data_IF_316340300652
#
_entry.id   IF_316340300652
#
_cell.length_a   1.000
_cell.length_b   1.000
_cell.length_c   1.000
_cell.angle_alpha   90.00
_cell.angle_beta   90.00
_cell.angle_gamma   90.00
#
_symmetry.space_group_name_H-M   'P 1'
#
loop_
_entity.id
_entity.type
_entity.pdbx_description
1 polymer ?
#
# COMPACT_ATOMS: atom_id res chain seq x y z
N UNK A 1 -58.23 11.79 -45.24
CA UNK A 1 -56.64 12.76 -45.92
C UNK A 1 -56.33 11.23 -45.80
N UNK A 2 -55.47 10.44 -46.64
CA UNK A 2 -54.48 9.49 -46.08
C UNK A 2 -52.85 10.01 -45.29
N UNK A 3 -52.17 8.91 -44.59
CA UNK A 3 -52.43 8.21 -44.87
C UNK A 3 -51.59 7.20 -43.57
N UNK A 4 -52.18 5.66 -43.25
CA UNK A 4 -51.15 5.02 -42.17
C UNK A 4 -50.21 4.68 -41.48
N UNK A 5 -50.48 4.79 -40.21
CA UNK A 5 -49.81 3.23 -39.47
C UNK A 5 -48.39 2.32 -39.73
N UNK A 6 -47.98 2.52 -38.53
CA UNK A 6 -46.96 1.66 -38.30
C UNK A 6 -45.89 1.76 -37.33
N UNK A 7 -45.88 0.78 -36.09
CA UNK A 7 -45.37 0.83 -35.07
C UNK A 7 -43.93 -0.28 -34.88
N UNK A 8 -43.12 0.18 -34.12
CA UNK A 8 -41.94 -0.40 -33.62
C UNK A 8 -40.55 -1.02 -34.29
N UNK A 9 -39.69 -0.77 -33.82
CA UNK A 9 -38.56 -1.26 -32.86
C UNK A 9 -37.07 -1.08 -33.37
N UNK A 10 -36.41 -0.51 -32.17
CA UNK A 10 -35.23 -1.19 -31.54
C UNK A 10 -34.06 -1.59 -31.77
N UNK A 11 -33.27 -0.70 -31.56
CA UNK A 11 -31.33 -1.44 -31.14
C UNK A 11 -30.80 -1.75 -32.52
N UNK A 12 -29.76 -1.18 -32.10
CA UNK A 12 -28.23 -1.34 -32.19
C UNK A 12 -27.07 -0.88 -33.52
N UNK A 13 -26.16 -0.52 -33.27
CA UNK A 13 -24.88 -0.80 -33.84
C UNK A 13 -24.30 0.30 -34.79
N UNK A 14 -22.87 0.79 -34.22
CA UNK A 14 -21.83 1.10 -36.02
C UNK A 14 -21.79 2.04 -36.15
N UNK A 15 -21.32 3.07 -35.22
CA UNK A 15 -20.75 4.20 -35.76
C UNK A 15 -19.02 3.82 -36.66
N UNK A 16 -19.57 3.81 -37.78
CA UNK A 16 -17.93 3.53 -38.67
C UNK A 16 -18.85 4.42 -39.98
N UNK A 17 -17.61 4.37 -40.63
CA UNK A 17 -17.48 4.87 -41.97
C UNK A 17 -18.37 6.51 -42.17
N UNK A 18 -17.00 7.55 -42.11
CA UNK A 18 -16.87 8.88 -42.96
C UNK A 18 -16.00 9.18 -43.02
N UNK A 19 -14.70 8.18 -43.85
CA UNK A 19 -13.67 8.33 -44.41
C UNK A 19 -13.89 9.06 -46.22
N UNK A 20 -13.65 9.78 -46.16
CA UNK A 20 -13.89 10.67 -47.51
C UNK A 20 -12.81 11.92 -47.63
N UNK A 21 -11.95 11.37 -48.56
CA UNK A 21 -11.21 12.19 -49.17
C UNK A 21 -10.71 13.44 -49.19
N UNK A 22 -9.58 13.53 -48.50
CA UNK A 22 -8.67 14.76 -48.58
C UNK A 22 -7.62 14.77 -49.36
N UNK A 23 -7.23 14.89 -50.56
CA UNK A 23 -6.47 15.05 -51.49
C UNK A 23 -4.90 14.61 -50.61
N UNK A 24 -3.87 14.44 -51.17
CA UNK A 24 -2.82 14.22 -50.89
C UNK A 24 -2.33 15.31 -51.85
N UNK A 25 -1.75 16.48 -51.32
CA UNK A 25 -1.17 17.66 -51.90
C UNK A 25 -0.65 18.95 -51.07
N UNK A 26 0.96 18.86 -51.04
CA UNK A 26 1.99 20.34 -51.51
C UNK A 26 1.89 20.58 -49.91
N UNK A 27 2.68 20.12 -48.85
CA UNK A 27 3.20 20.94 -47.56
C UNK A 27 3.93 19.93 -47.08
N UNK A 28 5.18 19.55 -47.72
CA UNK A 28 6.66 19.16 -47.83
C UNK A 28 7.15 20.42 -48.24
N UNK A 29 7.25 21.30 -46.67
CA UNK A 29 8.20 22.08 -45.95
C UNK A 29 9.54 21.61 -46.34
N UNK A 30 10.48 21.87 -46.93
CA UNK A 30 11.75 21.12 -46.66
C UNK A 30 12.39 20.96 -45.60
N UNK A 31 11.90 20.34 -44.64
CA UNK A 31 12.92 20.18 -43.55
C UNK A 31 14.09 19.19 -43.95
N UNK A 32 15.14 19.66 -44.25
CA UNK A 32 16.78 19.24 -44.26
C UNK A 32 16.90 17.97 -43.12
N UNK A 33 16.88 17.08 -43.60
CA UNK A 33 17.38 15.43 -42.37
C UNK A 33 18.10 16.53 -41.89
N UNK A 34 18.08 15.97 -40.41
CA UNK A 34 19.08 16.37 -39.89
C UNK A 34 20.28 15.18 -39.78
N UNK A 35 21.25 15.92 -40.00
CA UNK A 35 21.98 14.67 -39.93
C UNK A 35 22.69 14.11 -38.46
N UNK A 36 21.29 12.94 -38.07
CA UNK A 36 20.85 12.67 -36.84
C UNK A 36 22.15 11.05 -37.25
N UNK A 37 23.01 11.16 -36.25
CA UNK A 37 23.72 9.71 -35.88
C UNK A 37 23.00 8.80 -34.88
N UNK A 38 22.58 7.23 -35.23
CA UNK A 38 21.81 7.07 -34.32
C UNK A 38 22.64 6.63 -33.36
N UNK A 39 23.88 6.86 -32.76
CA UNK A 39 24.68 7.10 -31.19
C UNK A 39 23.78 8.29 -30.88
N UNK A 40 24.09 9.48 -31.43
CA UNK A 40 23.58 10.11 -30.67
C UNK A 40 22.35 10.38 -30.53
N UNK A 41 21.08 9.87 -31.09
CA UNK A 41 19.69 9.45 -31.11
C UNK A 41 19.64 8.46 -29.27
N UNK A 42 20.54 7.59 -29.71
CA UNK A 42 20.67 6.55 -28.20
C UNK A 42 21.11 7.35 -27.16
N UNK A 43 22.02 8.30 -26.89
CA UNK A 43 22.86 9.09 -26.27
C UNK A 43 21.40 10.18 -26.05
N UNK A 44 20.83 10.53 -26.88
CA UNK A 44 19.58 11.76 -26.45
C UNK A 44 18.28 10.61 -25.55
N UNK A 45 18.05 9.48 -25.81
CA UNK A 45 16.89 8.61 -25.27
C UNK A 45 17.70 8.19 -24.02
N UNK A 46 18.62 7.80 -23.81
CA UNK A 46 19.09 7.83 -22.57
C UNK A 46 19.30 8.56 -21.60
N UNK A 47 19.78 10.16 -22.17
CA UNK A 47 19.73 10.86 -21.50
C UNK A 47 18.33 11.40 -20.81
N UNK A 48 17.84 11.24 -21.71
CA UNK A 48 16.06 11.84 -21.50
C UNK A 48 16.09 10.88 -20.35
N UNK A 49 16.21 9.54 -20.52
CA UNK A 49 15.83 8.58 -19.52
C UNK A 49 16.16 8.61 -18.03
N UNK A 50 17.76 8.80 -18.10
CA UNK A 50 17.98 9.23 -17.17
C UNK A 50 17.89 10.74 -16.20
N UNK A 51 17.60 11.53 -17.25
CA UNK A 51 16.30 12.93 -16.70
C UNK A 51 15.63 12.84 -15.91
N UNK A 52 14.44 11.57 -16.99
CA UNK A 52 13.27 11.57 -16.47
C UNK A 52 12.64 10.17 -14.94
N UNK A 53 14.46 9.57 -14.65
CA UNK A 53 14.60 8.61 -13.75
C UNK A 53 15.13 9.42 -12.55
N UNK A 54 15.62 10.37 -12.75
CA UNK A 54 15.45 11.50 -11.61
C UNK A 54 14.42 12.05 -10.95
N UNK A 55 13.27 12.26 -11.63
CA UNK A 55 11.70 11.89 -10.38
C UNK A 55 12.44 11.21 -9.22
N UNK A 56 12.72 11.46 -8.21
CA UNK A 56 12.99 10.70 -7.22
C UNK A 56 11.38 10.84 -6.64
N UNK A 57 10.75 9.23 -6.46
CA UNK A 57 9.12 8.85 -6.21
C UNK A 57 9.58 9.49 -4.14
N UNK A 58 8.70 10.45 -4.62
CA UNK A 58 8.11 10.46 -3.41
C UNK A 58 7.87 9.50 -2.70
N UNK A 59 8.68 9.00 -1.57
CA UNK A 59 8.38 8.05 -0.74
C UNK A 59 7.35 8.15 -0.58
N UNK A 60 6.50 6.68 -0.01
CA UNK A 60 4.99 6.20 0.00
C UNK A 60 5.01 6.69 1.98
N UNK A 61 4.14 7.14 2.23
CA UNK A 61 3.92 7.71 3.24
C UNK A 61 2.88 8.12 3.95
N UNK A 62 2.50 7.53 5.21
CA UNK A 62 0.80 7.80 6.07
C UNK A 62 0.98 8.68 6.94
N UNK A 63 0.34 9.95 6.21
CA UNK A 63 0.01 11.07 7.06
C UNK A 63 -1.08 11.49 7.94
N UNK A 64 -1.89 12.17 9.14
CA UNK A 64 -2.58 12.46 9.64
C UNK A 64 -3.48 11.51 10.34
N UNK A 65 -4.04 11.64 11.37
CA UNK A 65 -4.70 11.34 11.99
C UNK A 65 -4.37 9.69 13.02
N UNK A 66 -3.08 9.74 13.42
CA UNK A 66 -2.29 8.26 13.66
C UNK A 66 -2.09 7.06 13.10
N UNK A 67 -2.27 7.66 11.78
CA UNK A 67 -2.01 6.37 10.98
C UNK A 67 -0.64 6.18 11.00
N UNK A 68 -0.26 4.84 10.41
CA UNK A 68 1.14 4.17 10.61
C UNK A 68 1.29 3.43 9.64
N UNK A 69 2.46 3.32 9.16
CA UNK A 69 2.81 2.83 8.01
C UNK A 69 3.66 1.46 8.36
N UNK A 70 3.13 -0.02 7.76
CA UNK A 70 4.36 -1.20 8.08
C UNK A 70 5.18 -0.94 6.66
N UNK A 71 5.99 -2.19 6.87
CA UNK A 71 6.93 -2.56 5.85
C UNK A 71 5.94 -2.98 4.28
N UNK A 72 4.99 -3.40 4.11
CA UNK A 72 4.28 -3.88 3.15
C UNK A 72 3.63 -2.33 2.62
N UNK A 73 3.92 -1.35 2.67
CA UNK A 73 3.68 -0.16 2.73
C UNK A 73 2.02 0.35 2.68
N UNK A 74 1.46 -0.37 3.75
CA UNK A 74 0.34 -0.34 3.82
C UNK A 74 0.27 0.57 5.19
N UNK A 75 -0.71 1.81 4.82
CA UNK A 75 -1.65 2.55 5.66
C UNK A 75 -2.52 1.97 6.74
N UNK A 76 -2.25 1.74 8.17
CA UNK A 76 -2.84 1.24 9.10
C UNK A 76 -3.47 2.42 9.97
N UNK A 77 -5.28 2.04 9.98
CA UNK A 77 -5.59 3.46 11.17
C UNK A 77 -5.67 2.83 13.06
N UNK A 78 -6.10 3.72 13.73
CA UNK A 78 -6.24 3.24 15.02
C UNK A 78 -6.74 2.54 15.28
N UNK A 79 -6.72 1.23 16.06
CA UNK A 79 -7.97 -0.07 16.49
C UNK A 79 -8.68 0.62 17.12
N UNK A 80 -9.54 -0.15 17.76
CA UNK A 80 -10.97 -0.10 18.57
C UNK A 80 -9.99 -1.10 19.89
N UNK A 81 -9.29 -1.42 19.93
CA UNK A 81 -8.72 -2.70 21.01
C UNK A 81 -9.23 -3.81 20.33
N UNK A 82 -8.42 -4.98 20.54
CA UNK A 82 -8.94 -7.03 20.22
C UNK A 82 -7.90 -7.59 19.66
N UNK A 83 -7.02 -6.86 18.74
CA UNK A 83 -5.90 -7.42 18.09
C UNK A 83 -4.83 -7.79 18.59
N UNK A 84 -4.46 -7.95 20.09
CA UNK A 84 -3.33 -8.33 20.73
C UNK A 84 -3.86 -9.18 21.70
N UNK A 85 -3.16 -10.20 21.78
CA UNK A 85 -3.82 -11.63 22.59
C UNK A 85 -2.87 -11.77 23.52
N UNK A 86 -3.09 -12.17 25.12
CA UNK A 86 -1.94 -13.27 25.10
C UNK A 86 -1.95 -14.66 24.95
N UNK A 87 -1.00 -15.42 25.12
CA UNK A 87 -1.15 -16.45 24.42
C UNK A 87 -1.34 -17.57 25.41
N UNK A 88 -1.08 -17.45 26.92
CA UNK A 88 -1.10 -17.91 28.42
C UNK A 88 -2.26 -17.89 28.68
N UNK A 89 -3.37 -16.71 28.67
CA UNK A 89 -4.53 -16.78 28.82
C UNK A 89 -5.85 -16.79 28.29
N UNK A 90 -5.24 -17.02 26.74
CA UNK A 90 -5.98 -16.86 25.57
C UNK A 90 -7.29 -15.43 25.22
N UNK A 91 -6.66 -14.20 25.94
CA UNK A 91 -7.86 -13.16 25.81
C UNK A 91 -7.16 -12.05 25.13
N UNK A 92 -8.11 -11.35 24.67
CA UNK A 92 -7.61 -10.08 24.19
C UNK A 92 -6.66 -9.20 25.02
N UNK A 93 -5.56 -8.37 25.06
CA UNK A 93 -5.09 -7.33 25.86
C UNK A 93 -6.09 -6.12 25.57
N UNK A 94 -6.72 -5.39 26.40
CA UNK A 94 -7.27 -4.38 26.19
C UNK A 94 -6.52 -3.40 26.92
N UNK A 95 -5.45 -3.69 27.52
CA UNK A 95 -4.85 -2.18 28.44
C UNK A 95 -3.76 -2.12 27.18
N UNK A 96 -3.22 -0.91 27.84
CA UNK A 96 -2.47 0.17 26.86
C UNK A 96 -0.76 -0.95 27.13
N UNK A 97 -0.77 -1.25 28.51
CA UNK A 97 0.35 -1.76 29.04
C UNK A 97 0.57 -3.48 28.92
N UNK A 98 1.58 -3.62 29.09
CA UNK A 98 1.90 -5.48 29.22
C UNK A 98 3.24 -5.94 29.86
N UNK A 99 3.15 -6.86 30.64
CA UNK A 99 4.13 -7.22 31.56
C UNK A 99 5.16 -7.57 30.43
N UNK A 100 6.30 -7.05 30.42
CA UNK A 100 7.66 -7.67 29.61
C UNK A 100 7.34 -9.45 29.62
N UNK A 101 8.07 -10.23 28.41
CA UNK A 101 8.18 -11.54 28.43
C UNK A 101 6.68 -12.17 27.98
N UNK A 102 5.72 -11.56 28.55
CA UNK A 102 3.86 -12.09 28.15
C UNK A 102 4.08 -12.28 26.59
N UNK A 103 3.68 -13.51 26.79
CA UNK A 103 3.74 -13.97 25.28
C UNK A 103 2.37 -13.99 24.37
N UNK A 104 2.76 -12.58 23.26
CA UNK A 104 2.16 -11.81 22.38
C UNK A 104 1.33 -12.60 21.00
N UNK A 105 0.08 -12.77 20.93
CA UNK A 105 -0.07 -12.96 19.10
C UNK A 105 -0.96 -11.46 18.69
N UNK A 106 -0.75 -11.86 17.38
CA UNK A 106 -1.66 -10.40 16.69
C UNK A 106 -2.51 -10.93 15.80
N UNK A 107 -3.34 -10.67 15.48
CA UNK A 107 -5.23 -11.22 14.56
C UNK A 107 -5.42 -9.99 14.09
N UNK A 108 -6.58 -10.31 12.95
CA UNK A 108 -6.93 -9.23 12.61
C UNK A 108 -8.55 -8.85 13.44
N UNK A 109 -8.73 -8.01 13.62
CA UNK A 109 -9.50 -7.33 14.40
C UNK A 109 -11.28 -7.83 14.44
N UNK A 110 -11.33 -7.92 13.13
CA UNK A 110 -12.60 -8.98 12.60
C UNK A 110 -12.65 -10.50 12.81
N UNK A 111 -11.36 -11.17 12.87
CA UNK A 111 -11.46 -12.69 12.16
C UNK A 111 -10.50 -13.24 13.63
N UNK A 112 -10.82 -14.51 13.68
CA UNK A 112 -9.74 -14.83 14.47
C UNK A 112 -8.70 -15.82 13.47
N UNK A 113 -7.85 -14.72 12.78
CA UNK A 113 -6.95 -15.29 12.04
C UNK A 113 -5.67 -14.79 12.93
N UNK A 114 -5.06 -15.53 13.19
CA UNK A 114 -3.59 -14.93 13.71
C UNK A 114 -2.86 -14.69 12.49
N UNK A 115 -1.33 -13.88 12.39
CA UNK A 115 -1.05 -13.75 11.36
C UNK A 115 0.74 -13.36 11.66
N UNK A 116 1.63 -14.10 10.89
CA UNK A 116 2.76 -14.50 10.91
C UNK A 116 3.40 -13.37 10.61
N UNK A 117 3.46 -12.23 10.43
CA UNK A 117 4.35 -10.37 9.78
C UNK A 117 3.91 -10.22 10.58
N UNK A 118 3.40 -8.97 11.80
CA UNK A 118 2.55 -8.31 12.56
C UNK A 118 3.02 -7.61 13.19
N UNK A 119 3.96 -7.75 13.73
CA UNK A 119 4.77 -6.83 15.04
C UNK A 119 6.09 -5.83 14.48
N UNK A 120 5.39 -4.75 14.47
CA UNK A 120 6.58 -3.52 14.51
C UNK A 120 6.73 -2.97 15.53
N UNK A 121 8.31 -2.19 16.09
CA UNK A 121 8.70 -1.19 16.65
C UNK A 121 7.90 -0.19 16.63
N UNK A 122 7.28 0.53 17.41
CA UNK A 122 6.92 1.97 17.57
C UNK A 122 7.58 2.94 17.92
N UNK A 123 7.97 3.99 17.40
CA UNK A 123 9.28 4.83 17.42
C UNK A 123 8.41 5.56 17.00
N UNK A 124 8.14 6.89 18.02
CA UNK A 124 7.60 8.52 17.82
C UNK A 124 8.48 9.33 16.72
N UNK A 125 9.65 9.40 16.68
CA UNK A 125 10.27 9.95 15.84
C UNK A 125 9.96 9.37 14.09
N UNK A 126 9.46 8.24 14.00
CA UNK A 126 9.25 7.55 12.65
C UNK A 126 7.83 7.42 12.24
N UNK A 127 6.99 7.67 13.05
CA UNK A 127 5.38 7.95 13.21
C UNK A 127 5.67 9.62 12.94
N UNK A 128 6.04 10.30 13.73
CA UNK A 128 5.83 11.87 13.70
C UNK A 128 6.11 12.08 11.87
N UNK A 129 7.43 11.46 10.99
CA UNK A 129 7.69 11.68 10.05
C UNK A 129 6.78 10.68 9.01
N UNK A 130 5.29 10.48 9.67
CA UNK A 130 4.44 9.30 8.67
C UNK A 130 5.57 8.10 7.87
N UNK A 131 6.55 7.48 8.72
CA UNK A 131 7.66 7.24 8.06
C UNK A 131 7.11 5.77 8.31
N UNK A 132 7.84 4.74 7.27
CA UNK A 132 7.68 2.91 7.94
C UNK A 132 8.08 2.31 9.03
N UNK A 133 7.56 2.15 10.21
CA UNK A 133 7.96 1.27 11.12
C UNK A 133 9.12 -0.02 11.30
N UNK A 134 9.91 -0.06 11.76
CA UNK A 134 10.63 -1.18 12.01
C UNK A 134 9.86 -2.53 12.01
N UNK A 135 9.98 -3.19 11.44
CA UNK A 135 9.78 -4.92 12.02
C UNK A 135 10.26 -5.44 13.45
N UNK A 136 9.27 -5.98 14.33
CA UNK A 136 10.37 -6.56 15.19
C UNK A 136 11.22 -7.58 15.04
N UNK A 137 12.54 -7.22 15.82
CA UNK A 137 13.58 -8.28 15.55
C UNK A 137 13.00 -9.49 16.00
N UNK A 138 13.61 -10.65 15.20
CA UNK A 138 13.60 -11.28 15.13
C UNK A 138 14.05 -12.32 16.12
N UNK A 139 14.67 -11.89 17.37
CA UNK A 139 15.13 -11.82 18.88
C UNK A 139 13.72 -11.82 19.53
N UNK A 140 12.77 -11.65 19.59
CA UNK A 140 11.51 -11.26 20.38
C UNK A 140 10.29 -12.40 19.75
N UNK A 141 10.83 -12.33 18.93
CA UNK A 141 9.61 -13.63 17.98
C UNK A 141 9.87 -14.84 18.23
N UNK A 142 9.06 -15.99 17.91
CA UNK A 142 8.81 -17.28 17.80
C UNK A 142 8.58 -17.43 16.58
N UNK A 143 9.30 -18.66 15.84
CA UNK A 143 9.12 -19.63 14.52
C UNK A 143 9.05 -20.90 15.20
N UNK A 144 7.88 -21.92 14.19
CA UNK A 144 7.33 -21.19 12.88
C UNK A 144 5.78 -20.99 13.10
N UNK A 145 5.43 -20.10 11.95
CA UNK A 145 4.40 -19.22 11.71
C UNK A 145 3.10 -20.02 13.02
N UNK A 146 1.75 -19.38 13.75
CA UNK A 146 1.99 -17.88 13.59
C UNK A 146 3.35 -17.07 14.55
N UNK A 147 3.74 -16.04 14.16
CA UNK A 147 4.98 -15.28 15.36
C UNK A 147 3.73 -15.39 16.69
N UNK A 148 4.74 -15.47 17.47
CA UNK A 148 4.64 -14.89 19.00
C UNK A 148 5.67 -14.12 19.71
N UNK A 149 5.46 -12.92 20.13
CA UNK A 149 6.17 -11.33 20.57
C UNK A 149 6.32 -12.04 21.65
N UNK A 150 7.53 -12.83 22.25
CA UNK A 150 7.70 -13.32 23.23
C UNK A 150 8.93 -13.20 24.66
N UNK A 151 10.09 -12.55 23.68
CA UNK A 151 11.20 -12.59 24.28
C UNK A 151 11.35 -10.48 24.18
N UNK A 152 10.80 -9.95 24.18
CA UNK A 152 10.93 -7.93 23.95
C UNK A 152 11.46 -8.04 25.60
N UNK A 153 11.65 -6.70 25.78
CA UNK A 153 12.58 -6.08 27.13
C UNK A 153 11.24 -5.08 27.43
N UNK A 154 11.56 -4.85 28.78
CA UNK A 154 10.08 -3.72 29.35
C UNK A 154 11.09 -2.44 28.69
N UNK A 155 10.28 -1.25 28.57
CA UNK A 155 10.15 0.05 28.27
C UNK A 155 10.10 0.14 26.15
N UNK A 156 9.50 -0.88 25.92
CA UNK A 156 9.26 -0.88 24.43
C UNK A 156 7.95 -0.88 23.83
N UNK A 157 7.84 0.31 22.90
CA UNK A 157 6.09 0.18 22.41
C UNK A 157 6.31 -0.98 20.90
N UNK A 158 5.29 -2.09 21.04
CA UNK A 158 5.38 -2.61 20.15
C UNK A 158 4.03 -2.36 19.38
N UNK A 159 3.75 -2.69 18.04
CA UNK A 159 2.32 -2.32 17.18
C UNK A 159 2.05 -3.80 16.85
N UNK A 160 1.07 -4.00 17.00
CA UNK A 160 0.51 -5.16 16.01
C UNK A 160 -0.65 -4.23 14.97
N UNK A 161 0.14 -4.84 13.64
CA UNK A 161 -0.55 -4.34 12.19
C UNK A 161 -0.37 -5.91 11.79
N UNK A 162 -1.76 -6.59 11.61
CA UNK A 162 -1.86 -7.69 10.90
C UNK A 162 -1.52 -7.19 8.99
N UNK A 163 -0.68 -8.12 8.38
CA UNK A 163 -0.77 -7.77 7.25
C UNK A 163 -1.63 -8.74 6.19
N UNK A 164 -2.33 -9.60 6.41
CA UNK A 164 -2.98 -10.42 5.96
C UNK A 164 -4.60 -9.70 6.25
N UNK A 165 -4.76 -9.04 6.83
CA UNK A 165 -6.47 -8.46 7.16
C UNK A 165 -6.59 -6.98 6.59
N UNK A 166 -5.79 -7.51 5.16
CA UNK A 166 -6.35 -6.20 4.22
C UNK A 166 -7.56 -6.04 3.69
N UNK A 167 -8.38 -5.10 4.76
CA UNK A 167 -9.91 -4.43 4.67
C UNK A 167 -9.48 -3.38 3.94
N UNK A 168 -10.28 -2.17 3.40
CA UNK A 168 -9.92 -0.74 3.07
C UNK A 168 -9.72 -0.09 4.04
N UNK A 169 -9.54 -0.46 5.52
CA UNK A 169 -9.00 0.56 6.03
C UNK A 169 -8.74 -0.46 7.51
N UNK A 170 -7.48 -0.88 7.37
CA UNK A 170 -7.05 -2.17 8.40
C UNK A 170 -6.10 -1.43 9.26
N UNK A 171 -6.74 -1.80 10.43
CA UNK A 171 -6.23 -1.45 12.25
C UNK A 171 -5.09 -2.01 12.46
N UNK A 172 -4.51 -0.82 13.80
CA UNK A 172 -3.27 -1.03 14.24
C UNK A 172 -4.09 -1.08 15.92
N UNK A 173 -2.98 -1.90 16.81
CA UNK A 173 -3.05 -1.98 18.41
C UNK A 173 -1.64 -1.50 18.61
N UNK A 174 -1.15 -1.11 19.31
CA UNK A 174 -0.21 -0.43 20.16
C UNK A 174 -0.36 -1.16 21.75
N UNK A 175 1.22 -1.75 22.03
CA UNK A 175 1.06 -2.07 23.58
C UNK A 175 2.60 -1.88 23.99
N UNK A 176 2.95 -1.43 24.98
CA UNK A 176 3.91 -0.69 25.89
C UNK A 176 4.42 -1.83 27.00
N UNK A 177 5.30 -2.16 26.34
CA UNK A 177 5.84 -3.16 27.51
C UNK A 177 6.43 -2.76 28.68
N UNK A 178 6.18 -3.15 29.94
CA UNK A 178 6.29 -2.77 31.61
C UNK A 178 7.15 -3.79 32.16
N UNK A 179 7.59 -3.29 33.36
CA UNK A 179 8.18 -4.29 34.04
C UNK A 179 7.51 -5.23 34.77
#
# INVERSE_FOLDING_TARGET
MRHRIGFILIFLFSILIGCENGSFGDAYERYQKPNFDPEDALVYLVSQSVLNSQITPTPFRCFGDGRLQSSFQTCYIPGSGNQIFDVGANAPINAATVTAGTGLRCKCADRDVVDGSSWYVYREDTVALGGMLPEASSAYLTQPYPQTLTGYPAGIKFVCMPSFCRKTNPTYQIIESVP
#
